data_IF_560717931291
#
_entry.id   IF_560717931291
#
_cell.length_a   1.000
_cell.length_b   1.000
_cell.length_c   1.000
_cell.angle_alpha   90.00
_cell.angle_beta   90.00
_cell.angle_gamma   90.00
#
_symmetry.space_group_name_H-M   'P 1'
#
loop_
_entity.id
_entity.type
_entity.pdbx_description
1 polymer ?
#
# COMPACT_ATOMS: atom_id res chain seq x y z
N UNK A 1 20.63 -14.11 -41.03
CA UNK A 1 20.85 -12.90 -41.22
C UNK A 1 21.47 -11.75 -40.40
N UNK A 2 22.83 -11.72 -41.08
CA UNK A 2 23.92 -11.21 -39.93
C UNK A 2 23.78 -9.55 -39.72
N UNK A 3 23.34 -8.60 -38.56
CA UNK A 3 23.55 -7.77 -38.82
C UNK A 3 24.73 -6.51 -38.82
N UNK A 4 25.30 -5.74 -39.70
CA UNK A 4 26.91 -5.19 -39.92
C UNK A 4 26.81 -4.40 -39.02
N UNK A 5 27.90 -4.29 -38.26
CA UNK A 5 28.56 -2.89 -37.03
C UNK A 5 27.93 -1.81 -37.60
N UNK A 6 27.91 -1.17 -38.91
CA UNK A 6 27.23 -0.13 -39.38
C UNK A 6 25.77 -0.41 -39.53
N UNK A 7 25.41 -1.46 -39.85
CA UNK A 7 23.44 -1.20 -39.61
C UNK A 7 23.48 -1.10 -37.79
N UNK A 8 23.59 -1.26 -37.25
CA UNK A 8 23.55 -1.34 -35.94
C UNK A 8 23.74 0.05 -34.95
N UNK A 9 25.36 0.42 -35.41
CA UNK A 9 25.28 1.64 -35.01
C UNK A 9 24.26 2.54 -35.25
N UNK A 10 23.61 2.61 -37.00
CA UNK A 10 22.58 3.24 -37.52
C UNK A 10 21.68 2.76 -36.86
N UNK A 11 20.93 1.67 -35.74
CA UNK A 11 19.91 1.49 -35.31
C UNK A 11 20.01 2.01 -34.08
N UNK A 12 21.19 1.99 -33.33
CA UNK A 12 21.41 2.84 -31.83
C UNK A 12 21.18 4.77 -31.84
N UNK A 13 22.09 4.68 -33.02
CA UNK A 13 22.02 6.38 -33.15
C UNK A 13 20.39 6.67 -33.32
N UNK A 14 19.74 6.29 -34.08
CA UNK A 14 18.08 6.55 -34.52
C UNK A 14 17.41 6.47 -33.19
N UNK A 15 17.21 5.49 -32.82
CA UNK A 15 16.51 5.46 -31.05
C UNK A 15 17.14 6.19 -30.04
N UNK A 16 18.26 6.49 -29.83
CA UNK A 16 18.90 7.36 -29.11
C UNK A 16 18.45 8.81 -29.68
N UNK A 17 18.71 9.04 -30.79
CA UNK A 17 17.71 10.45 -31.03
C UNK A 17 16.57 10.40 -31.21
N UNK A 18 15.87 9.84 -31.21
CA UNK A 18 14.10 9.30 -30.63
C UNK A 18 14.12 9.85 -29.15
N UNK A 19 15.23 9.01 -28.41
CA UNK A 19 14.62 9.09 -26.93
C UNK A 19 15.02 10.91 -26.78
N UNK A 20 16.26 11.23 -27.37
CA UNK A 20 16.69 12.75 -26.56
C UNK A 20 15.81 13.71 -27.63
N UNK A 21 15.27 13.43 -28.39
CA UNK A 21 14.04 14.51 -29.20
C UNK A 21 12.74 14.49 -28.15
N UNK A 22 12.35 13.34 -27.51
CA UNK A 22 10.93 12.66 -26.58
C UNK A 22 11.82 13.73 -24.98
N UNK A 23 12.89 14.18 -25.18
CA UNK A 23 13.46 14.56 -23.38
C UNK A 23 13.35 16.32 -24.12
N UNK A 24 12.82 17.33 -22.65
CA UNK A 24 13.14 18.39 -22.82
C UNK A 24 14.92 18.57 -22.52
N UNK A 25 14.66 20.02 -22.71
CA UNK A 25 16.52 20.23 -23.22
C UNK A 25 17.07 20.55 -21.48
N UNK A 26 17.81 19.60 -20.80
CA UNK A 26 18.40 20.16 -19.70
C UNK A 26 18.07 19.24 -18.87
N UNK A 27 17.28 17.99 -18.49
CA UNK A 27 16.52 17.03 -17.22
C UNK A 27 18.14 16.15 -17.12
N UNK A 28 18.31 15.95 -15.80
CA UNK A 28 18.75 14.31 -15.38
C UNK A 28 18.16 13.10 -15.58
N UNK A 29 18.36 12.00 -15.92
CA UNK A 29 17.48 10.84 -16.44
C UNK A 29 16.78 10.51 -14.90
N UNK A 30 15.15 11.05 -15.60
CA UNK A 30 14.18 10.43 -14.44
C UNK A 30 14.15 9.01 -13.91
N UNK A 31 15.59 8.39 -13.10
CA UNK A 31 15.13 6.80 -12.75
C UNK A 31 13.44 6.76 -12.12
N UNK A 32 12.94 7.96 -11.56
CA UNK A 32 11.96 7.39 -10.75
C UNK A 32 10.44 7.38 -12.02
N UNK A 33 10.44 8.54 -12.40
CA UNK A 33 9.31 8.75 -13.46
C UNK A 33 9.30 7.08 -14.46
N UNK A 34 10.70 6.71 -14.30
CA UNK A 34 10.84 5.56 -15.16
C UNK A 34 10.33 4.19 -14.69
N UNK A 35 9.92 4.62 -13.62
CA UNK A 35 9.89 3.10 -13.00
C UNK A 35 8.38 2.81 -12.80
N UNK A 36 7.56 4.07 -11.96
CA UNK A 36 6.39 4.35 -11.14
C UNK A 36 5.21 4.78 -12.41
N UNK A 37 5.51 5.59 -13.97
CA UNK A 37 4.86 5.58 -14.88
C UNK A 37 3.83 7.02 -14.78
N UNK A 38 4.35 8.10 -13.65
CA UNK A 38 3.99 9.10 -13.44
C UNK A 38 4.03 10.39 -14.41
N UNK A 39 2.93 10.84 -14.98
CA UNK A 39 2.87 11.71 -16.07
C UNK A 39 2.89 13.13 -15.29
N UNK A 40 3.74 13.92 -15.43
CA UNK A 40 3.65 15.65 -14.40
C UNK A 40 4.81 15.89 -12.92
N UNK A 41 5.80 17.02 -13.43
CA UNK A 41 6.31 16.54 -12.15
C UNK A 41 5.45 16.95 -11.00
N UNK A 42 4.64 17.49 -10.69
CA UNK A 42 3.77 17.96 -9.87
C UNK A 42 3.50 16.27 -8.70
N UNK A 43 2.93 15.61 -9.66
CA UNK A 43 2.62 14.39 -9.30
C UNK A 43 3.47 13.36 -8.81
N UNK A 44 5.04 13.58 -9.31
CA UNK A 44 6.13 12.94 -8.79
C UNK A 44 6.58 14.02 -7.34
N UNK A 45 6.52 14.64 -6.93
CA UNK A 45 6.70 15.31 -5.95
C UNK A 45 5.64 15.02 -4.85
N UNK A 46 4.10 14.87 -5.44
CA UNK A 46 3.52 14.04 -4.47
C UNK A 46 3.78 12.81 -3.93
N UNK A 47 4.41 12.10 -5.02
CA UNK A 47 3.97 10.63 -4.45
C UNK A 47 5.44 10.15 -3.16
N UNK A 48 4.66 8.86 -2.84
CA UNK A 48 5.63 8.52 -1.45
C UNK A 48 5.61 6.99 -1.24
N UNK A 49 6.98 6.33 -1.63
CA UNK A 49 7.28 5.26 -1.40
C UNK A 49 7.01 4.96 -0.07
N UNK A 50 6.51 3.73 0.56
CA UNK A 50 6.41 3.07 1.67
C UNK A 50 7.90 2.28 1.91
N UNK A 51 8.34 1.63 1.01
CA UNK A 51 9.87 1.29 1.45
C UNK A 51 11.03 2.52 1.59
N UNK A 52 10.89 3.58 1.36
CA UNK A 52 11.59 4.53 1.61
C UNK A 52 11.57 5.53 3.57
N UNK A 53 10.55 4.52 4.07
CA UNK A 53 10.37 4.96 5.55
C UNK A 53 9.94 6.38 5.50
N UNK A 54 8.91 6.69 4.82
CA UNK A 54 8.35 8.36 4.70
C UNK A 54 7.65 8.81 6.33
N UNK A 55 7.67 10.13 6.59
CA UNK A 55 7.16 10.06 7.69
C UNK A 55 5.57 10.23 7.77
N UNK A 56 4.49 10.72 8.77
CA UNK A 56 3.44 10.12 8.64
C UNK A 56 2.63 11.55 7.77
N UNK A 57 2.72 12.50 7.47
CA UNK A 57 2.71 13.66 7.43
C UNK A 57 2.89 13.72 5.49
N UNK A 58 3.57 13.08 4.81
CA UNK A 58 4.12 12.63 3.62
C UNK A 58 2.95 11.76 3.28
N UNK A 59 3.16 10.54 3.91
CA UNK A 59 1.62 9.84 3.47
C UNK A 59 0.63 10.14 3.39
N UNK A 60 -0.35 10.77 4.40
CA UNK A 60 -1.17 11.54 4.90
C UNK A 60 -1.68 12.57 3.66
N UNK A 61 -0.40 13.45 2.92
CA UNK A 61 -0.65 14.11 2.11
C UNK A 61 -0.70 13.55 0.53
N UNK A 62 -0.28 12.40 0.90
CA UNK A 62 -0.22 11.88 -0.66
C UNK A 62 -1.55 10.53 -1.03
N UNK A 63 -2.08 10.39 0.10
CA UNK A 63 -3.33 9.38 -0.09
C UNK A 63 -4.58 9.73 -0.47
N UNK A 64 -5.14 9.25 -1.16
CA UNK A 64 -5.40 7.87 -1.33
C UNK A 64 -4.40 7.27 -2.79
N UNK A 65 -4.03 8.78 -3.86
CA UNK A 65 -3.37 7.88 -5.04
C UNK A 65 -2.23 8.20 -5.08
N UNK A 66 -1.51 8.63 -4.37
CA UNK A 66 0.15 8.69 -4.61
C UNK A 66 0.95 7.77 -3.58
N UNK A 67 0.20 7.62 -2.57
CA UNK A 67 0.94 6.13 -1.60
C UNK A 67 1.34 5.17 -2.43
N UNK A 68 2.63 4.85 -2.68
CA UNK A 68 3.27 3.49 -3.31
C UNK A 68 3.79 2.56 -2.51
N UNK A 69 4.00 1.41 -2.62
CA UNK A 69 5.00 0.07 -2.49
C UNK A 69 5.37 -0.64 -3.55
N UNK A 70 6.19 -0.63 -3.38
CA UNK A 70 6.94 -0.89 -4.77
C UNK A 70 6.40 -0.34 -6.53
N UNK A 71 6.16 0.67 -6.19
CA UNK A 71 5.69 1.25 -7.68
C UNK A 71 4.46 0.88 -7.77
N UNK A 72 3.83 0.11 -6.76
CA UNK A 72 2.37 -0.29 -6.99
C UNK A 72 1.25 0.79 -6.00
N UNK A 73 0.31 1.29 -6.41
CA UNK A 73 -0.20 2.38 -5.77
C UNK A 73 -0.84 1.06 -4.73
N UNK A 74 -1.27 2.12 -3.74
CA UNK A 74 -1.70 0.68 -2.60
C UNK A 74 -2.91 1.06 -2.20
N UNK A 75 -3.86 2.22 -2.94
CA UNK A 75 -5.20 2.18 -2.72
C UNK A 75 -5.65 1.41 -3.68
N UNK A 76 -5.03 1.52 -4.61
CA UNK A 76 -5.29 0.35 -6.01
C UNK A 76 -5.75 -1.31 -5.18
N UNK A 77 -4.30 -1.37 -4.70
CA UNK A 77 -4.29 -2.73 -4.40
C UNK A 77 -5.46 -3.10 -3.38
N UNK A 78 -5.15 -2.46 -2.19
CA UNK A 78 -5.84 -2.75 -1.03
C UNK A 78 -7.25 -2.72 -1.54
N UNK A 79 -7.87 -1.42 -2.38
CA UNK A 79 -9.92 -1.19 -2.21
C UNK A 79 -10.06 -1.37 -3.39
N UNK A 80 -9.51 -0.82 -4.35
CA UNK A 80 -10.39 -0.75 -5.89
C UNK A 80 -9.91 -2.06 -6.64
N UNK A 81 -8.97 -2.78 -6.53
CA UNK A 81 -8.95 -3.97 -7.51
C UNK A 81 -9.47 -5.22 -7.01
N UNK A 82 -10.38 -6.38 -7.85
CA UNK A 82 -11.26 -6.94 -7.31
C UNK A 82 -10.48 -8.46 -6.51
N UNK A 83 -10.37 -9.21 -5.56
CA UNK A 83 -9.76 -9.77 -4.73
C UNK A 83 -8.73 -9.03 -4.20
N UNK A 84 -9.13 -7.68 -3.65
CA UNK A 84 -8.19 -6.52 -3.22
C UNK A 84 -8.15 -7.04 -1.47
N UNK A 85 -6.90 -6.78 -0.79
CA UNK A 85 -6.79 -7.07 0.35
C UNK A 85 -7.97 -6.57 1.37
N UNK A 86 -8.59 -5.95 1.00
CA UNK A 86 -9.84 -5.49 1.65
C UNK A 86 -11.04 -6.65 1.89
N UNK A 87 -11.25 -7.09 0.72
CA UNK A 87 -12.27 -8.75 0.08
C UNK A 87 -11.45 -9.63 0.69
N UNK A 88 -10.07 -9.69 0.73
CA UNK A 88 -9.46 -11.15 1.44
C UNK A 88 -9.63 -10.77 2.82
N UNK A 89 -9.79 -9.56 3.42
CA UNK A 89 -9.86 -9.17 5.04
C UNK A 89 -11.29 -9.38 5.80
N UNK A 90 -12.11 -9.03 4.70
CA UNK A 90 -13.35 -9.17 4.92
C UNK A 90 -14.06 -11.01 5.40
N UNK A 91 -13.37 -11.54 4.24
CA UNK A 91 -13.75 -12.96 3.86
C UNK A 91 -13.43 -13.42 4.65
N UNK A 92 -12.05 -13.30 5.56
CA UNK A 92 -11.28 -14.33 6.99
C UNK A 92 -12.53 -13.41 8.20
N UNK A 93 -12.50 -12.11 8.10
CA UNK A 93 -13.71 -11.25 9.26
C UNK A 93 -14.51 -12.46 9.38
N UNK A 94 -15.28 -12.72 8.61
CA UNK A 94 -16.95 -12.94 7.93
C UNK A 94 -16.64 -14.62 8.71
N UNK A 95 -15.45 -15.48 8.11
CA UNK A 95 -15.30 -16.72 8.29
C UNK A 95 -14.92 -17.15 10.00
N UNK A 96 -14.61 -16.09 10.70
CA UNK A 96 -13.97 -16.31 11.91
C UNK A 96 -15.37 -15.39 12.79
N UNK A 97 -16.85 -15.42 12.51
CA UNK A 97 -17.71 -15.22 13.21
C UNK A 97 -17.86 -13.31 13.66
N UNK A 98 -17.28 -12.58 12.59
CA UNK A 98 -16.79 -11.21 13.12
C UNK A 98 -17.90 -10.59 11.62
N UNK A 99 -18.68 -9.73 12.38
CA UNK A 99 -19.09 -8.45 11.01
C UNK A 99 -18.39 -6.99 11.65
N UNK A 100 -17.64 -6.32 10.64
CA UNK A 100 -16.96 -5.31 11.28
C UNK A 100 -17.11 -3.96 9.70
N UNK A 101 -16.35 -2.83 10.52
CA UNK A 101 -16.28 -1.95 9.67
C UNK A 101 -14.08 -1.79 9.84
N UNK A 102 -13.70 -1.80 8.40
CA UNK A 102 -12.60 -1.20 8.24
C UNK A 102 -11.95 0.10 8.59
N UNK A 103 -11.27 0.48 9.33
CA UNK A 103 -10.49 2.28 10.13
C UNK A 103 -9.38 2.13 9.91
N UNK A 104 -8.66 0.95 9.74
CA UNK A 104 -7.26 1.57 9.67
C UNK A 104 -6.58 0.38 8.70
N UNK A 105 -5.55 1.40 7.92
CA UNK A 105 -4.09 0.09 7.26
C UNK A 105 -3.31 1.03 7.84
N UNK A 106 -1.76 0.14 8.09
CA UNK A 106 -0.21 0.30 8.22
C UNK A 106 0.12 -0.56 7.30
N UNK A 107 1.71 -0.26 7.19
CA UNK A 107 2.81 -1.00 6.50
C UNK A 107 4.08 -1.38 7.71
N UNK A 108 4.72 -2.42 7.63
CA UNK A 108 5.87 -2.31 8.42
C UNK A 108 6.93 -3.11 7.59
N UNK A 109 7.66 -2.10 7.46
CA UNK A 109 8.89 -1.98 6.57
C UNK A 109 10.03 -3.35 7.22
N UNK A 110 9.49 -3.78 7.89
CA UNK A 110 10.59 -4.64 8.59
C UNK A 110 10.11 -5.90 8.35
N UNK A 111 8.80 -6.64 8.62
CA UNK A 111 8.56 -7.94 7.84
C UNK A 111 8.03 -7.76 6.28
N UNK A 112 8.03 -6.50 5.77
CA UNK A 112 7.40 -6.47 4.52
C UNK A 112 5.57 -7.17 4.10
N UNK A 113 5.04 -6.41 5.20
CA UNK A 113 3.63 -6.75 5.81
C UNK A 113 2.75 -5.77 5.83
N UNK A 114 1.59 -6.09 5.42
CA UNK A 114 0.67 -4.47 5.80
C UNK A 114 -0.34 -5.04 7.11
N UNK A 115 -1.08 -4.24 7.72
CA UNK A 115 -1.94 -4.31 8.80
C UNK A 115 -2.99 -3.47 8.67
N UNK A 116 -3.93 -4.64 8.43
CA UNK A 116 -5.35 -4.18 8.50
C UNK A 116 -6.45 -4.43 9.40
N UNK A 117 -6.82 -2.86 9.85
CA UNK A 117 -7.68 -2.85 11.41
C UNK A 117 -9.06 -2.71 11.14
N UNK A 118 -10.19 -3.23 11.99
CA UNK A 118 -11.13 -3.33 12.26
C UNK A 118 -11.93 -3.09 13.12
N UNK A 119 -12.85 -2.25 13.63
CA UNK A 119 -14.09 -2.47 14.52
C UNK A 119 -14.98 -3.25 14.16
N UNK A 120 -14.98 -4.33 15.29
CA UNK A 120 -15.86 -5.51 14.42
C UNK A 120 -16.48 -6.30 16.13
N UNK A 121 -17.47 -6.81 15.72
CA UNK A 121 -18.48 -7.59 16.22
C UNK A 121 -18.23 -8.71 16.13
N UNK A 122 -18.41 -9.75 16.93
CA UNK A 122 -19.11 -10.72 17.05
C UNK A 122 -20.42 -11.35 16.58
N UNK A 123 -20.51 -12.06 15.35
CA UNK A 123 -22.23 -12.39 15.32
C UNK A 123 -22.87 -13.63 16.21
N UNK A 124 -22.52 -14.05 17.08
CA UNK A 124 -23.03 -15.70 17.61
C UNK A 124 -23.46 -15.07 18.93
N UNK A 125 -23.17 -14.24 19.33
CA UNK A 125 -24.12 -13.67 20.68
C UNK A 125 -25.12 -13.22 20.83
N UNK A 126 -26.24 -14.14 20.88
CA UNK A 126 -27.56 -13.79 21.50
C UNK A 126 -27.51 -13.16 23.00
N UNK A 127 -25.90 -13.13 23.22
CA UNK A 127 -25.70 -12.45 24.98
C UNK A 127 -25.43 -11.23 24.79
N UNK A 128 -26.47 -10.33 25.27
CA UNK A 128 -26.47 -9.09 25.19
C UNK A 128 -25.15 -8.52 26.00
N UNK A 129 -23.92 -8.52 24.99
CA UNK A 129 -22.67 -7.90 25.98
C UNK A 129 -21.35 -8.02 25.54
N UNK A 130 -21.65 -8.54 23.84
CA UNK A 130 -20.31 -8.42 23.17
C UNK A 130 -20.05 -7.05 22.53
N UNK A 131 -18.80 -6.34 23.63
CA UNK A 131 -17.95 -4.72 22.51
C UNK A 131 -17.70 -5.18 21.57
N UNK A 132 -17.77 -4.20 21.27
CA UNK A 132 -16.92 -3.56 19.83
C UNK A 132 -15.32 -4.36 20.19
N UNK A 133 -14.64 -5.07 19.51
CA UNK A 133 -13.37 -5.32 19.54
C UNK A 133 -12.44 -4.58 18.35
N UNK A 134 -11.53 -4.15 18.27
CA UNK A 134 -10.59 -3.84 17.14
C UNK A 134 -9.81 -4.93 17.24
N UNK A 135 -10.09 -5.83 15.50
CA UNK A 135 -9.46 -6.70 15.59
C UNK A 135 -8.42 -6.41 14.48
N UNK A 136 -7.31 -7.22 14.55
CA UNK A 136 -6.30 -6.98 12.98
C UNK A 136 -5.31 -7.81 12.64
N UNK A 137 -5.52 -7.91 10.92
CA UNK A 137 -5.63 -8.91 10.12
C UNK A 137 -3.63 -8.74 9.24
N UNK A 138 -3.22 -9.39 9.68
CA UNK A 138 -2.00 -9.41 8.66
C UNK A 138 -1.80 -9.85 7.13
N UNK A 139 -1.64 -8.82 7.04
CA UNK A 139 -1.79 -9.15 5.18
C UNK A 139 -0.13 -9.27 4.34
N UNK A 140 -0.34 -9.85 3.48
CA UNK A 140 1.25 -10.33 2.75
C UNK A 140 0.97 -8.84 1.62
N UNK A 141 2.51 -9.02 1.08
CA UNK A 141 2.73 -8.02 -0.26
C UNK A 141 2.01 -7.03 -1.20
N UNK A 142 1.06 -8.38 -1.16
CA UNK A 142 -0.18 -8.26 -2.56
C UNK A 142 -1.49 -8.32 -1.96
N UNK A 143 -1.81 -8.19 -0.46
CA UNK A 143 -3.02 -7.89 -0.16
C UNK A 143 -3.49 -9.43 0.54
N UNK A 144 -3.08 -10.43 0.62
CA UNK A 144 -3.61 -11.68 0.99
C UNK A 144 -3.55 -11.77 2.52
N UNK A 145 -4.91 -12.27 3.42
CA UNK A 145 -4.57 -12.19 4.50
C UNK A 145 -3.87 -13.52 4.76
N UNK A 146 -3.14 -13.43 6.13
CA UNK A 146 -2.29 -14.25 6.26
C UNK A 146 -3.04 -14.88 7.56
N UNK A 147 -2.88 -14.04 9.41
CA UNK A 147 -3.42 -14.42 10.34
C UNK A 147 -4.16 -13.18 10.86
N UNK A 148 -5.03 -13.64 12.10
CA UNK A 148 -4.99 -12.49 12.60
C UNK A 148 -3.93 -12.12 13.87
N UNK A 149 -3.35 -10.97 13.66
CA UNK A 149 -2.36 -10.75 14.73
C UNK A 149 -3.01 -10.19 16.66
N UNK A 150 -4.00 -9.80 17.01
CA UNK A 150 -5.05 -9.36 17.95
C UNK A 150 -6.04 -9.40 17.79
N UNK A 151 -6.54 -9.51 18.70
CA UNK A 151 -8.53 -8.44 18.64
C UNK A 151 -7.89 -8.24 20.32
N UNK A 152 -8.47 -6.80 20.42
CA UNK A 152 -8.50 -5.67 21.41
C UNK A 152 -9.84 -5.26 21.70
N UNK A 153 -10.40 -5.11 23.13
CA UNK A 153 -11.49 -5.06 23.99
C UNK A 153 -11.64 -3.30 23.73
N UNK A 154 -12.98 -3.10 22.92
CA UNK A 154 -13.04 -1.73 22.98
C UNK A 154 -12.81 -1.00 21.72
N UNK A 155 -12.86 -1.70 20.24
CA UNK A 155 -12.28 -1.22 19.11
C UNK A 155 -11.02 -1.10 18.35
N UNK A 156 -10.60 -0.35 17.19
CA UNK A 156 -9.53 0.11 16.83
C UNK A 156 -8.99 1.32 17.23
N UNK A 157 -9.68 2.24 17.36
CA UNK A 157 -9.32 3.13 18.09
C UNK A 157 -9.81 3.93 19.59
N UNK A 158 -8.71 4.51 20.56
CA UNK A 158 -7.58 4.25 20.21
C UNK A 158 -6.55 3.28 20.46
N UNK A 159 -7.31 2.02 21.15
CA UNK A 159 -6.78 1.04 22.20
C UNK A 159 -6.34 -0.07 20.61
N UNK A 160 -6.97 -0.56 19.94
CA UNK A 160 -5.95 -1.21 18.73
C UNK A 160 -5.10 -0.72 18.31
N UNK A 161 -5.22 0.91 17.90
CA UNK A 161 -3.96 1.62 17.10
C UNK A 161 -2.49 1.54 17.84
N UNK A 162 -2.95 1.42 19.46
CA UNK A 162 -1.91 1.36 20.69
C UNK A 162 -1.40 -0.01 20.71
N UNK A 163 -1.87 -1.10 20.30
CA UNK A 163 -1.66 -2.11 20.48
C UNK A 163 -0.91 -2.64 19.43
N UNK A 164 -1.42 -2.01 18.56
CA UNK A 164 -0.58 -2.01 17.06
C UNK A 164 0.92 -1.27 17.00
N UNK A 165 1.14 -0.47 17.37
CA UNK A 165 1.97 0.92 17.56
C UNK A 165 3.35 -0.05 18.85
N UNK A 166 2.23 -0.47 19.67
CA UNK A 166 3.16 -1.43 20.62
C UNK A 166 3.85 -2.73 20.21
N UNK A 167 3.54 -3.43 19.10
CA UNK A 167 3.83 -4.77 18.44
C UNK A 167 4.89 -4.24 17.54
N UNK A 168 4.34 -3.41 16.53
CA UNK A 168 5.11 -2.91 15.89
C UNK A 168 5.41 -1.03 16.06
N UNK A 169 6.47 -0.87 16.23
CA UNK A 169 6.79 0.52 16.63
C UNK A 169 7.36 1.32 15.86
N UNK A 170 7.86 0.58 14.55
CA UNK A 170 8.63 1.10 13.62
C UNK A 170 7.24 1.23 12.13
N UNK A 171 5.60 0.66 12.53
CA UNK A 171 4.57 0.41 11.75
C UNK A 171 4.24 1.86 10.82
N UNK A 172 4.71 2.14 9.66
CA UNK A 172 3.99 3.86 8.88
C UNK A 172 2.45 3.28 8.78
N UNK A 173 1.89 4.47 9.66
CA UNK A 173 0.42 4.44 9.30
C UNK A 173 -0.28 5.34 7.94
N UNK A 174 -0.69 3.93 7.53
CA UNK A 174 -1.07 4.57 5.77
C UNK A 174 -2.53 5.39 5.28
N UNK A 175 -3.21 4.44 6.26
CA UNK A 175 -4.93 5.18 6.32
C UNK A 175 -5.38 5.12 7.56
N UNK A 176 -6.18 6.28 8.08
CA UNK A 176 -6.65 6.67 9.57
C UNK A 176 -7.78 6.87 8.89
N UNK A 177 -8.80 6.78 9.54
CA UNK A 177 -10.60 7.27 9.35
C UNK A 177 -10.40 7.87 10.59
#
# INVERSE_FOLDING_TARGET
MKITKRQLRRIIKEEVSRISEAMPAGGVPDVVGAVTGIRGEENRRKAVELTDNPDRNAVSDAWPDHVYHNSENVFEKFYNTQGSGVDDAFDWLSREGYDGQEVYLGYDPQSDNFVMGFDAFFEDDDMAGSGMEGVLILLDPRGRALETITSVPGGMYPKGKDAVKKAMPQIIDVRLD
#
